data_IF_766102744346
#
_entry.id   IF_766102744346
#
_cell.length_a   1.000
_cell.length_b   1.000
_cell.length_c   1.000
_cell.angle_alpha   90.00
_cell.angle_beta   90.00
_cell.angle_gamma   90.00
#
_symmetry.space_group_name_H-M   'P 1'
#
loop_
_entity.id
_entity.type
_entity.pdbx_description
1 polymer ?
#
# COMPACT_ATOMS: atom_id res chain seq x y z
N UNK A 1 -4.87 6.07 10.25
CA UNK A 1 -4.80 4.81 9.27
C UNK A 1 -5.38 4.51 8.28
N UNK A 2 -5.04 4.02 7.22
CA UNK A 2 -5.04 3.67 5.83
C UNK A 2 -5.20 2.89 5.04
N UNK A 3 -6.23 2.26 4.21
CA UNK A 3 -6.24 0.56 3.67
C UNK A 3 -5.35 1.00 2.32
N UNK A 4 -4.58 0.28 2.41
CA UNK A 4 -3.49 0.36 1.14
C UNK A 4 -4.26 -0.14 0.07
N UNK A 5 -4.02 -1.26 -0.01
CA UNK A 5 -5.08 -2.23 -0.91
C UNK A 5 -5.72 -3.30 0.16
N UNK A 6 -7.26 -3.61 -0.30
CA UNK A 6 -7.99 -4.50 0.16
C UNK A 6 -8.50 -5.90 -1.05
N UNK A 7 -9.25 -7.02 -0.59
CA UNK A 7 -10.11 -7.64 -1.87
C UNK A 7 -11.49 -6.95 -0.85
N UNK A 8 -11.95 -7.06 -2.49
CA UNK A 8 -13.49 -6.12 -1.84
C UNK A 8 -14.33 -6.30 -2.24
N UNK A 9 -14.70 -7.35 -3.32
CA UNK A 9 -15.34 -7.78 -4.79
C UNK A 9 -15.90 -9.41 -4.01
N UNK A 10 -15.87 -9.89 -2.89
CA UNK A 10 -16.40 -11.58 -2.33
C UNK A 10 -17.06 -11.11 -0.77
N UNK A 11 -17.73 -11.99 -0.70
CA UNK A 11 -18.06 -12.46 1.27
C UNK A 11 -17.13 -12.61 1.66
N UNK A 12 -15.67 -12.63 1.04
CA UNK A 12 -14.66 -12.70 2.49
C UNK A 12 -13.60 -12.28 2.09
N UNK A 13 -12.90 -11.29 2.59
CA UNK A 13 -11.73 -10.62 2.45
C UNK A 13 -10.51 -11.74 2.20
N UNK A 14 -9.80 -11.86 1.52
CA UNK A 14 -8.15 -12.66 1.84
C UNK A 14 -7.53 -11.90 2.34
N UNK A 15 -7.29 -11.06 1.79
CA UNK A 15 -6.08 -9.78 2.18
C UNK A 15 -6.97 -8.29 2.27
N UNK A 16 -6.04 -8.00 3.40
CA UNK A 16 -6.31 -6.20 4.33
C UNK A 16 -5.03 -5.98 4.44
N UNK A 17 -4.35 -4.60 3.79
CA UNK A 17 -3.41 -3.95 3.89
C UNK A 17 -3.68 -2.58 4.57
N UNK A 18 -3.23 -2.27 5.37
CA UNK A 18 -3.40 -1.39 5.95
C UNK A 18 -2.15 -0.16 6.42
N UNK A 19 -1.41 0.73 6.14
CA UNK A 19 -0.13 1.67 6.63
C UNK A 19 -0.95 2.53 7.30
N UNK A 20 -0.03 2.98 8.61
CA UNK A 20 0.05 3.95 9.33
C UNK A 20 1.11 4.74 9.12
N UNK A 21 1.06 5.69 8.23
CA UNK A 21 2.27 6.42 8.49
C UNK A 21 2.50 8.04 9.12
N UNK A 22 3.60 8.00 10.17
CA UNK A 22 4.19 9.40 10.91
C UNK A 22 5.26 10.20 10.37
N UNK A 23 4.99 11.41 11.08
CA UNK A 23 6.19 12.02 10.84
C UNK A 23 7.55 11.84 11.86
N UNK A 24 8.73 11.74 11.22
CA UNK A 24 9.85 11.33 11.75
C UNK A 24 10.73 12.62 12.05
N UNK A 25 11.03 13.56 12.70
CA UNK A 25 11.50 14.83 11.71
C UNK A 25 10.45 15.76 11.06
N UNK A 26 11.15 15.84 9.59
CA UNK A 26 10.49 16.36 8.43
C UNK A 26 10.33 15.04 7.43
N UNK A 27 11.04 14.09 7.90
CA UNK A 27 10.40 13.32 6.70
C UNK A 27 9.28 12.31 6.94
N UNK A 28 8.28 11.89 5.98
CA UNK A 28 7.12 10.90 6.33
C UNK A 28 7.86 9.74 6.24
N UNK A 29 7.19 8.90 7.13
CA UNK A 29 7.49 7.43 6.95
C UNK A 29 6.30 6.49 7.32
N UNK A 30 6.93 5.16 7.28
CA UNK A 30 5.61 4.28 7.61
C UNK A 30 5.92 3.98 8.59
N UNK A 31 5.01 4.24 10.09
CA UNK A 31 5.05 3.51 11.72
C UNK A 31 4.81 2.04 11.55
N UNK A 32 3.62 1.68 11.03
CA UNK A 32 3.88 0.14 10.68
C UNK A 32 3.18 -0.20 9.68
N UNK A 33 2.92 -1.65 8.69
CA UNK A 33 1.90 -1.73 7.48
C UNK A 33 0.84 -3.37 8.78
N UNK A 34 0.37 -3.43 8.48
CA UNK A 34 -0.61 -4.12 9.22
C UNK A 34 -0.96 -4.96 7.97
N UNK A 35 -1.38 -6.18 7.90
CA UNK A 35 -1.82 -7.46 6.59
C UNK A 35 -2.40 -8.52 7.20
N UNK A 36 -3.89 -8.48 7.19
CA UNK A 36 -4.51 -9.33 7.52
C UNK A 36 -4.45 -10.54 6.08
N UNK A 37 -3.81 -11.55 6.30
CA UNK A 37 -3.67 -12.59 5.15
C UNK A 37 -4.80 -14.09 5.32
N UNK A 38 -5.84 -14.31 4.81
CA UNK A 38 -6.92 -15.65 5.43
C UNK A 38 -7.08 -16.02 6.77
N UNK A 39 -6.95 -14.52 7.18
CA UNK A 39 -7.39 -14.21 8.84
C UNK A 39 -6.46 -14.22 9.79
N UNK A 40 -5.51 -14.55 9.42
CA UNK A 40 -3.71 -14.46 10.31
C UNK A 40 -3.69 -12.85 10.38
N UNK A 41 -3.38 -12.29 11.27
CA UNK A 41 -2.92 -10.54 11.61
C UNK A 41 -1.23 -10.42 11.64
N UNK A 42 -0.83 -9.73 10.18
CA UNK A 42 0.91 -9.73 10.37
C UNK A 42 0.93 -7.88 10.35
N UNK A 43 1.62 -7.64 11.38
CA UNK A 43 1.49 -6.35 11.87
C UNK A 43 2.89 -6.48 11.85
N UNK A 44 3.92 -5.60 10.74
CA UNK A 44 5.29 -5.18 11.18
C UNK A 44 5.45 -3.65 11.16
N UNK A 45 6.58 -3.94 12.39
CA UNK A 45 7.25 -2.62 12.20
C UNK A 45 8.29 -2.75 12.10
N UNK A 46 9.00 -1.13 12.11
CA UNK A 46 10.94 -1.17 12.35
C UNK A 46 11.36 -2.13 12.92
N UNK A 47 11.10 -2.76 13.91
CA UNK A 47 12.40 -3.66 14.91
C UNK A 47 11.80 -4.95 15.00
N UNK A 48 10.54 -5.50 15.16
CA UNK A 48 9.78 -6.77 15.08
C UNK A 48 8.52 -6.79 13.77
N UNK A 49 8.15 -8.10 13.97
CA UNK A 49 7.15 -7.84 13.59
C UNK A 49 6.14 -8.99 14.52
N UNK A 50 4.86 -8.54 14.68
CA UNK A 50 3.66 -9.63 15.20
C UNK A 50 3.14 -9.91 14.48
N UNK A 51 2.91 -12.00 14.51
CA UNK A 51 1.47 -12.48 13.85
C UNK A 51 1.01 -13.14 15.20
N UNK A 52 -0.45 -12.73 15.05
CA UNK A 52 -1.37 -12.71 16.11
C UNK A 52 -0.55 -12.35 17.20
N UNK A 53 -0.42 -10.62 17.11
CA UNK A 53 0.16 -10.35 18.69
C UNK A 53 1.49 -11.02 19.17
N UNK A 54 2.32 -12.14 18.30
CA UNK A 54 3.06 -12.55 18.71
C UNK A 54 4.47 -12.33 18.17
N UNK A 55 5.50 -11.90 18.83
CA UNK A 55 6.71 -11.12 18.11
C UNK A 55 7.19 -12.85 17.50
N UNK A 56 8.13 -12.70 16.54
CA UNK A 56 8.57 -13.71 15.69
C UNK A 56 10.16 -13.34 15.22
N UNK A 57 10.64 -14.34 14.88
CA UNK A 57 12.06 -14.08 14.38
C UNK A 57 12.23 -14.64 13.01
N UNK A 58 13.15 -14.09 12.11
CA UNK A 58 12.79 -13.97 10.80
C UNK A 58 13.98 -15.13 10.36
N UNK A 59 13.93 -15.91 9.49
CA UNK A 59 12.35 -16.41 8.96
C UNK A 59 11.45 -16.61 9.32
N UNK A 60 10.47 -16.86 9.01
CA UNK A 60 9.55 -17.04 9.32
C UNK A 60 8.18 -17.42 8.67
N UNK A 61 7.90 -19.27 8.95
CA UNK A 61 7.40 -19.90 7.66
C UNK A 61 5.57 -20.00 8.93
N UNK A 62 5.14 -19.32 8.25
CA UNK A 62 3.42 -19.29 8.54
C UNK A 62 2.25 -20.33 8.18
N UNK A 63 1.32 -20.46 8.03
CA UNK A 63 0.15 -21.43 7.09
C UNK A 63 0.15 -20.66 6.02
N UNK A 64 0.96 -20.79 5.21
CA UNK A 64 -0.09 -20.30 3.30
C UNK A 64 1.34 -19.16 3.39
N UNK A 65 1.69 -18.75 4.15
CA UNK A 65 2.90 -17.54 4.27
C UNK A 65 3.94 -17.64 4.55
N UNK A 66 4.95 -17.11 3.91
CA UNK A 66 6.69 -16.66 4.16
C UNK A 66 6.86 -15.34 4.52
N UNK A 67 7.53 -15.23 5.93
CA UNK A 67 8.33 -13.79 6.33
C UNK A 67 10.26 -14.18 5.70
N UNK A 68 10.54 -13.37 5.90
CA UNK A 68 12.15 -13.17 5.42
C UNK A 68 12.58 -11.47 4.99
N UNK A 69 14.16 -11.68 5.36
CA UNK A 69 14.67 -10.67 4.86
C UNK A 69 14.93 -10.81 3.66
N UNK A 70 14.69 -9.60 2.92
CA UNK A 70 15.32 -9.72 1.82
C UNK A 70 15.91 -8.55 1.26
N UNK A 71 17.37 -8.80 1.16
CA UNK A 71 18.52 -7.48 0.84
C UNK A 71 17.68 -6.58 1.85
N UNK A 72 17.22 -5.52 1.62
CA UNK A 72 16.93 -4.24 2.43
C UNK A 72 15.12 -4.11 2.83
N UNK A 73 14.47 -5.16 2.18
CA UNK A 73 13.30 -5.25 2.64
C UNK A 73 13.05 -6.41 3.77
N UNK A 74 12.12 -6.01 3.97
CA UNK A 74 11.00 -7.26 4.85
C UNK A 74 10.27 -7.85 3.62
N UNK A 75 9.90 -8.65 3.23
CA UNK A 75 9.26 -9.75 2.13
C UNK A 75 7.95 -10.38 3.44
N UNK A 76 7.28 -10.34 2.44
CA UNK A 76 5.90 -11.72 2.78
C UNK A 76 5.24 -12.10 1.70
N UNK A 77 5.98 -13.17 1.32
CA UNK A 77 4.76 -14.03 0.61
C UNK A 77 3.98 -15.08 1.13
N UNK A 78 3.04 -14.90 0.01
CA UNK A 78 1.75 -15.62 0.43
C UNK A 78 1.09 -16.91 -0.76
N UNK A 79 0.64 -18.01 -0.38
CA UNK A 79 0.37 -18.71 -1.93
C UNK A 79 -0.90 -18.76 -2.09
N UNK A 80 -1.31 -17.57 -1.70
CA UNK A 80 -2.59 -16.76 -2.81
C UNK A 80 -2.27 -15.55 -3.48
N UNK A 81 -1.34 -15.76 -4.01
CA UNK A 81 -0.65 -15.29 -5.15
C UNK A 81 -0.16 -13.28 -4.52
N UNK A 82 0.45 -13.17 -3.22
CA UNK A 82 0.32 -11.89 -2.79
C UNK A 82 1.66 -11.79 -2.28
N UNK A 83 2.36 -10.57 -3.05
CA UNK A 83 4.06 -10.41 -2.04
C UNK A 83 3.70 -8.71 -2.00
N UNK A 84 4.08 -8.80 -0.53
CA UNK A 84 4.54 -7.29 -0.09
C UNK A 84 5.55 -7.35 0.60
N UNK A 85 6.45 -6.41 0.37
CA UNK A 85 8.17 -5.93 0.23
C UNK A 85 8.20 -4.67 1.24
N UNK A 86 8.27 -4.29 2.49
CA UNK A 86 8.65 -2.91 2.73
C UNK A 86 10.00 -2.98 3.34
N UNK A 87 10.47 -1.22 3.14
CA UNK A 87 12.14 -0.86 3.41
C UNK A 87 12.27 -0.30 4.82
N UNK A 88 11.37 -0.72 5.51
CA UNK A 88 10.79 -0.45 6.82
C UNK A 88 11.28 1.30 7.11
N UNK A 89 10.86 1.68 5.90
CA UNK A 89 10.78 3.29 6.23
C UNK A 89 9.53 3.85 5.63
N UNK A 90 9.79 4.36 4.09
CA UNK A 90 8.82 5.14 3.68
C UNK A 90 8.32 4.17 2.35
N UNK A 91 8.73 3.25 1.69
CA UNK A 91 8.46 2.20 0.31
C UNK A 91 7.77 0.67 0.32
N UNK A 92 6.42 0.75 0.56
CA UNK A 92 5.82 -0.26 0.54
C UNK A 92 5.22 -0.95 -0.97
N UNK A 93 5.53 -1.84 -1.42
CA UNK A 93 5.49 -2.63 -2.57
C UNK A 93 4.79 -4.04 -2.36
N UNK A 94 3.22 -3.92 -3.50
CA UNK A 94 2.33 -5.00 -3.28
C UNK A 94 2.48 -6.10 -4.83
N UNK A 95 2.83 -7.12 -4.84
CA UNK A 95 2.38 -7.44 -6.17
C UNK A 95 1.10 -8.31 -5.63
N UNK A 96 0.40 -8.58 -6.91
CA UNK A 96 -0.51 -9.48 -6.53
C UNK A 96 -0.76 -10.21 -7.94
N UNK A 97 -1.70 -11.23 -8.08
CA UNK A 97 -1.85 -12.00 -8.66
C UNK A 97 -3.13 -11.40 -10.07
N UNK A 98 -3.14 -12.31 -11.05
CA UNK A 98 -3.96 -11.32 -11.91
C UNK A 98 -5.43 -11.47 -11.37
N UNK A 99 -5.55 -13.08 -10.53
CA UNK A 99 -7.17 -12.83 -10.21
C UNK A 99 -8.25 -11.80 -9.43
N UNK A 100 -7.17 -11.29 -8.82
CA UNK A 100 -7.66 -10.21 -8.12
C UNK A 100 -7.99 -9.14 -8.76
N UNK A 101 -7.70 -8.80 -10.58
CA UNK A 101 -7.78 -7.73 -11.03
C UNK A 101 -9.78 -7.21 -11.08
N UNK A 102 -9.60 -5.84 -10.82
CA UNK A 102 -11.31 -5.24 -10.59
C UNK A 102 -11.43 -5.72 -9.51
N UNK A 103 -10.80 -6.47 -8.98
CA UNK A 103 -11.26 -6.88 -7.31
C UNK A 103 -10.90 -6.08 -6.24
N UNK A 104 -10.11 -5.64 -6.12
CA UNK A 104 -9.26 -4.98 -5.07
C UNK A 104 -9.80 -3.60 -5.04
N UNK A 105 -9.89 -2.92 -3.89
CA UNK A 105 -9.98 -1.67 -3.45
C UNK A 105 -9.00 -0.91 -2.22
N UNK A 106 -8.84 0.37 -2.35
CA UNK A 106 -8.09 1.02 -1.17
C UNK A 106 -6.78 2.34 -2.68
N UNK A 107 -6.36 2.84 -1.83
CA UNK A 107 -5.34 3.91 -2.17
C UNK A 107 -4.13 3.15 -3.61
N UNK A 108 -4.37 1.55 -3.75
CA UNK A 108 -3.99 0.80 -4.68
C UNK A 108 -4.93 0.60 -6.14
N UNK A 109 -6.10 1.46 -5.74
CA UNK A 109 -6.88 1.13 -6.74
C UNK A 109 -7.67 -0.02 -7.08
N UNK A 110 -7.79 -0.01 -7.99
CA UNK A 110 -9.16 -1.69 -8.33
C UNK A 110 -8.87 -2.63 -9.85
N UNK A 111 -7.13 -2.22 -9.67
CA UNK A 111 -6.47 -3.14 -10.32
C UNK A 111 -7.28 -3.34 -11.60
N UNK A 112 -7.81 -2.77 -12.38
CA UNK A 112 -8.55 -2.90 -13.59
C UNK A 112 -7.73 -3.00 -14.69
N UNK A 113 -5.91 -2.31 -14.80
CA UNK A 113 -5.02 -2.39 -15.55
C UNK A 113 -5.08 -0.79 -16.15
N UNK A 114 -6.47 -0.06 -15.84
CA UNK A 114 -6.34 1.31 -16.49
C UNK A 114 -5.48 2.15 -15.40
N UNK A 115 -5.19 2.93 -16.55
CA UNK A 115 -3.68 3.93 -15.76
C UNK A 115 -4.40 5.02 -14.78
N UNK A 116 -3.84 5.56 -13.91
CA UNK A 116 -3.96 6.52 -13.13
C UNK A 116 -4.72 7.59 -13.48
N UNK A 117 -4.31 8.36 -14.31
CA UNK A 117 -5.57 9.42 -14.90
C UNK A 117 -6.94 9.06 -14.83
N UNK A 118 -7.44 7.72 -14.77
CA UNK A 118 -8.83 7.84 -14.85
C UNK A 118 -8.88 6.87 -13.39
N UNK A 119 -8.08 7.12 -12.40
CA UNK A 119 -8.49 6.99 -10.80
C UNK A 119 -9.31 7.54 -10.45
N UNK A 120 -9.32 8.59 -10.64
CA UNK A 120 -9.71 9.95 -9.61
C UNK A 120 -10.73 10.24 -10.00
N UNK A 121 -11.75 9.15 -9.76
CA UNK A 121 -13.59 9.61 -10.36
C UNK A 121 -14.27 9.03 -9.32
N UNK A 122 -15.02 9.75 -8.28
CA UNK A 122 -16.36 9.62 -7.43
C UNK A 122 -17.54 9.43 -8.34
N UNK A 123 -18.45 8.51 -8.51
CA UNK A 123 -20.00 8.45 -8.51
C UNK A 123 -19.83 9.60 -10.62
N UNK A 124 -18.62 9.33 -11.17
CA UNK A 124 -18.64 9.61 -12.41
C UNK A 124 -18.09 11.08 -11.97
N UNK A 125 -17.67 11.53 -11.23
CA UNK A 125 -17.19 13.38 -10.81
C UNK A 125 -15.49 13.45 -10.68
N UNK A 126 -14.78 13.93 -11.20
CA UNK A 126 -13.45 14.12 -11.31
C UNK A 126 -13.17 14.44 -9.78
N UNK A 127 -12.48 13.42 -8.77
CA UNK A 127 -12.28 13.80 -7.57
C UNK A 127 -10.68 14.38 -7.20
N UNK A 128 -10.34 15.06 -6.46
CA UNK A 128 -8.95 15.33 -6.08
C UNK A 128 -8.19 14.04 -5.66
N UNK A 129 -7.03 14.18 -5.60
CA UNK A 129 -6.03 13.20 -5.15
C UNK A 129 -6.16 13.45 -3.53
N UNK A 130 -6.47 14.10 -2.26
CA UNK A 130 -7.05 14.70 -1.15
C UNK A 130 -8.11 13.93 -1.04
N UNK A 131 -9.24 14.20 -1.60
CA UNK A 131 -10.40 13.25 -1.63
C UNK A 131 -10.37 12.20 -1.56
N UNK A 132 -9.75 11.62 -2.70
CA UNK A 132 -9.22 10.46 -3.33
C UNK A 132 -8.50 9.53 -1.74
N UNK A 133 -7.83 10.19 -1.42
CA UNK A 133 -6.69 9.51 -0.17
C UNK A 133 -7.88 9.62 1.59
N UNK A 134 -9.09 10.55 1.31
CA UNK A 134 -9.98 10.58 2.54
C UNK A 134 -10.60 9.83 2.67
N UNK A 135 -11.23 9.00 1.70
CA UNK A 135 -11.92 8.24 1.06
C UNK A 135 -11.07 6.49 2.16
N UNK A 136 -10.00 6.61 1.74
CA UNK A 136 -9.58 4.91 2.55
C UNK A 136 -8.87 5.32 4.02
N UNK A 137 -9.50 6.21 4.81
CA UNK A 137 -8.90 6.65 6.19
C UNK A 137 -9.49 5.80 6.79
N UNK A 138 -8.69 4.55 7.69
CA UNK A 138 -10.06 4.21 9.19
C UNK A 138 -9.44 4.82 9.94
N UNK A 139 -10.83 4.92 10.50
CA UNK A 139 -11.12 5.69 11.70
C UNK A 139 -10.88 5.15 12.96
N UNK A 140 -10.04 5.34 14.08
CA UNK A 140 -10.09 4.71 15.50
C UNK A 140 -10.87 5.31 15.99
N UNK A 141 -11.63 4.42 16.65
CA UNK A 141 -12.38 4.94 17.98
C UNK A 141 -11.38 5.90 18.80
N UNK A 142 -10.44 5.53 19.29
CA UNK A 142 -8.83 6.21 20.36
C UNK A 142 -8.48 7.19 19.75
N UNK A 143 -8.84 7.56 18.60
CA UNK A 143 -7.70 8.46 18.05
C UNK A 143 -8.30 9.39 16.50
N UNK A 144 -8.76 10.72 16.97
CA UNK A 144 -9.18 11.57 15.63
C UNK A 144 -7.82 12.28 15.28
N UNK A 145 -7.73 11.91 14.35
CA UNK A 145 -6.54 12.61 13.70
C UNK A 145 -7.53 13.28 11.99
N UNK A 146 -7.38 14.66 12.17
CA UNK A 146 -7.71 15.86 11.40
C UNK A 146 -6.86 15.46 9.94
N UNK A 147 -8.01 15.35 9.30
CA UNK A 147 -7.51 15.70 7.41
C UNK A 147 -7.31 16.86 7.05
N UNK A 148 -6.16 16.19 6.63
CA UNK A 148 -4.83 17.24 5.93
C UNK A 148 -5.36 18.13 5.12
N UNK A 149 -5.09 19.86 5.80
CA UNK A 149 -4.98 20.53 4.91
C UNK A 149 -4.73 20.67 3.55
N UNK A 150 -5.55 20.90 2.28
CA UNK A 150 -5.47 21.18 1.06
C UNK A 150 -4.06 22.62 1.10
N UNK A 151 -2.70 22.46 0.70
CA UNK A 151 -1.72 23.26 0.42
C UNK A 151 -2.02 24.04 -0.77
N UNK A 152 -2.45 25.61 -0.92
CA UNK A 152 -2.98 26.19 -2.45
C UNK A 152 -1.86 25.19 -3.36
N UNK A 153 -2.61 25.03 -4.40
CA UNK A 153 -1.63 24.04 -5.72
C UNK A 153 -0.65 25.07 -6.03
N UNK A 154 1.17 24.66 -5.81
CA UNK A 154 1.80 25.21 -6.93
C UNK A 154 1.71 23.94 -7.92
N UNK A 155 0.78 24.66 -8.89
CA UNK A 155 1.26 24.12 -10.35
C UNK A 155 2.66 23.11 -10.81
N UNK A 156 2.46 21.96 -10.32
CA UNK A 156 3.67 21.06 -11.19
C UNK A 156 3.46 21.26 -12.69
N UNK A 157 4.68 22.67 -12.93
CA UNK A 157 4.68 23.03 -14.24
C UNK A 157 5.56 21.61 -14.71
N UNK A 158 5.01 21.01 -16.06
CA UNK A 158 5.56 20.09 -17.24
C UNK A 158 6.91 19.69 -17.12
N UNK A 159 7.78 21.15 -16.87
CA UNK A 159 8.76 20.69 -17.30
C UNK A 159 9.86 20.33 -16.29
N UNK A 160 9.48 20.42 -15.20
CA UNK A 160 10.14 19.76 -13.66
C UNK A 160 9.66 18.11 -13.58
N UNK A 161 8.26 17.90 -14.14
CA UNK A 161 8.42 16.42 -14.07
C UNK A 161 9.19 15.39 -14.70
N UNK A 162 10.32 16.25 -15.86
CA UNK A 162 11.53 15.17 -16.72
C UNK A 162 12.88 15.09 -15.34
N UNK A 163 13.11 16.10 -14.56
CA UNK A 163 14.02 16.41 -13.98
C UNK A 163 14.06 15.56 -12.54
N UNK A 164 12.76 15.74 -11.71
CA UNK A 164 12.47 14.84 -10.64
C UNK A 164 12.64 13.37 -10.57
N UNK A 165 13.03 12.39 -11.13
CA UNK A 165 12.70 10.92 -11.48
C UNK A 165 13.37 10.61 -10.27
N UNK A 166 13.68 10.90 -8.73
CA UNK A 166 14.87 9.94 -7.83
C UNK A 166 14.04 10.43 -6.41
N UNK A 167 12.69 11.01 -6.00
CA UNK A 167 12.95 11.26 -4.64
C UNK A 167 11.07 10.79 -4.44
N UNK A 168 10.28 10.97 -5.10
CA UNK A 168 8.64 10.79 -4.90
C UNK A 168 7.71 9.89 -5.28
N UNK A 169 8.44 9.07 -5.61
CA UNK A 169 7.94 8.03 -6.73
C UNK A 169 6.97 6.43 -5.76
N UNK A 170 7.53 6.28 -4.59
CA UNK A 170 7.23 5.78 -3.35
C UNK A 170 5.88 5.34 -2.84
N UNK A 171 4.39 5.62 -3.51
CA UNK A 171 3.30 4.52 -3.23
C UNK A 171 2.42 4.49 -4.63
N UNK A 172 3.87 4.81 -5.92
CA UNK A 172 2.43 4.61 -7.08
C UNK A 172 3.33 4.39 -8.36
N UNK A 173 4.40 4.19 -7.88
CA UNK A 173 5.00 3.41 -9.42
C UNK A 173 6.14 2.09 -9.43
N UNK A 174 5.74 1.53 -8.42
CA UNK A 174 7.04 0.17 -8.59
C UNK A 174 6.20 -1.29 -8.37
N UNK A 175 4.96 -1.04 -8.68
CA UNK A 175 4.31 -2.88 -8.51
C UNK A 175 3.84 -3.18 -9.94
N UNK A 176 3.95 -2.45 -11.37
CA UNK A 176 3.60 -2.91 -12.54
C UNK A 176 4.40 -2.04 -13.43
N UNK A 177 5.94 -2.66 -13.29
CA UNK A 177 6.72 -2.82 -14.33
C UNK A 177 7.50 -4.20 -14.65
N UNK A 178 7.57 -5.03 -13.89
CA UNK A 178 7.51 -6.44 -13.87
C UNK A 178 6.60 -7.17 -15.26
N UNK A 179 5.14 -6.41 -15.28
CA UNK A 179 4.32 -7.38 -16.34
C UNK A 179 4.22 -6.96 -17.85
N UNK A 180 4.64 -5.41 -17.93
CA UNK A 180 4.51 -4.85 -19.47
C UNK A 180 6.05 -5.38 -19.68
N UNK A 181 7.23 -5.72 -19.78
CA UNK A 181 8.62 -6.38 -19.97
C UNK A 181 8.25 -7.67 -20.94
N UNK A 182 7.44 -8.07 -20.50
CA UNK A 182 6.89 -10.07 -21.43
C UNK A 182 6.11 -9.82 -21.91
N UNK A 183 5.54 -8.39 -22.73
CA UNK A 183 4.55 -8.15 -24.23
C UNK A 183 4.80 -7.07 -24.91
N UNK A 184 6.42 -7.31 -25.25
CA UNK A 184 7.40 -6.60 -26.77
C UNK A 184 8.35 -6.47 -26.92
#
# INVERSE_FOLDING_TARGET
NYVFASHCTVPFEDFNIQIRRQMVGNTSTISYVNVILDGTNLKMEKDYILVNDKRIQLPYNGPGFEIENFFNYIKVDSKIGLTLKWNKEDSLMLELDKKYANSTCGLCGDFNGISKYKEFYFENTPITNFQFGNQWKVNDPIEDCQDPIPLPQKSCTDEYVRMFFLVLLLCICLICKRILESYI
#
